data_IF_361963268967
#
_entry.id   IF_361963268967
#
_cell.length_a   1.000
_cell.length_b   1.000
_cell.length_c   1.000
_cell.angle_alpha   90.00
_cell.angle_beta   90.00
_cell.angle_gamma   90.00
#
_symmetry.space_group_name_H-M   'P 1'
#
loop_
_entity.id
_entity.type
_entity.pdbx_description
1 polymer ?
#
# COMPACT_ATOMS: atom_id res chain seq x y z
N UNK A 1 12.48 -9.88 20.57
CA UNK A 1 11.34 -9.25 20.70
C UNK A 1 11.59 -7.76 19.94
N UNK A 2 11.03 -7.48 18.68
CA UNK A 2 11.09 -6.57 17.56
C UNK A 2 10.82 -5.63 18.30
N UNK A 3 11.28 -4.30 18.56
CA UNK A 3 11.32 -2.91 18.50
C UNK A 3 9.41 -2.19 18.28
N UNK A 4 8.71 -1.87 19.27
CA UNK A 4 7.44 -1.40 18.73
C UNK A 4 7.90 0.04 17.50
N UNK A 5 6.66 -0.04 17.03
CA UNK A 5 6.51 0.93 15.79
C UNK A 5 6.00 1.93 15.59
N UNK A 6 6.30 3.34 15.73
CA UNK A 6 5.93 4.57 15.80
C UNK A 6 5.64 5.39 14.43
N UNK A 7 4.80 5.60 14.16
CA UNK A 7 4.44 6.13 12.84
C UNK A 7 4.26 7.78 13.05
N UNK A 8 4.84 8.52 12.27
CA UNK A 8 4.50 9.98 12.10
C UNK A 8 4.25 10.39 10.26
N UNK A 9 3.20 11.40 10.16
CA UNK A 9 2.40 11.05 8.78
C UNK A 9 2.55 12.41 8.56
N UNK A 10 3.58 12.98 7.23
CA UNK A 10 3.64 14.34 6.80
C UNK A 10 2.58 14.01 5.78
N UNK A 11 1.53 15.68 5.64
CA UNK A 11 0.12 15.02 4.64
C UNK A 11 0.32 16.13 3.49
N UNK A 12 0.05 15.54 2.31
CA UNK A 12 -0.29 16.34 1.43
C UNK A 12 -1.54 15.80 0.21
N UNK A 13 -1.68 16.93 -0.26
CA UNK A 13 -2.90 16.53 -0.91
C UNK A 13 -2.66 15.95 -2.40
N UNK A 14 -4.18 15.49 -3.00
CA UNK A 14 -3.71 15.03 -4.22
C UNK A 14 -2.99 15.23 -5.40
N UNK A 15 -3.15 16.84 -5.02
CA UNK A 15 -1.60 17.26 -6.12
C UNK A 15 -0.46 18.02 -5.55
N UNK A 16 -0.26 17.05 -4.34
CA UNK A 16 1.48 17.30 -4.01
C UNK A 16 1.54 18.39 -3.08
N UNK A 17 0.35 19.40 -2.56
CA UNK A 17 0.82 20.66 -1.62
C UNK A 17 1.20 20.46 -0.18
N UNK A 18 1.85 20.15 0.17
CA UNK A 18 2.12 20.28 1.68
C UNK A 18 1.15 20.58 2.35
N UNK A 19 0.48 19.96 3.50
CA UNK A 19 -0.55 20.03 4.41
C UNK A 19 -0.58 20.40 6.10
N UNK A 20 0.62 19.63 6.32
CA UNK A 20 1.47 18.87 7.28
C UNK A 20 1.61 18.05 8.27
N UNK A 21 1.50 17.92 9.39
CA UNK A 21 2.06 16.48 10.09
C UNK A 21 0.66 16.11 11.00
N UNK A 22 0.62 14.84 10.99
CA UNK A 22 -0.20 14.62 12.27
C UNK A 22 0.89 13.66 13.40
N UNK A 23 0.81 14.18 14.71
CA UNK A 23 1.40 13.62 15.47
C UNK A 23 1.87 11.74 15.51
N UNK A 24 3.11 11.24 15.92
CA UNK A 24 3.34 9.81 15.66
C UNK A 24 2.18 9.08 16.17
N UNK A 25 1.72 7.71 16.19
CA UNK A 25 1.03 7.18 16.43
C UNK A 25 1.77 5.52 17.08
N UNK A 26 0.88 4.62 17.61
CA UNK A 26 1.61 3.27 17.60
C UNK A 26 0.61 2.43 17.21
N UNK A 27 1.82 1.60 16.26
CA UNK A 27 1.45 0.61 14.98
C UNK A 27 1.57 -0.73 15.53
N UNK A 28 0.88 -1.68 14.93
CA UNK A 28 0.56 -2.81 15.91
C UNK A 28 1.70 -3.41 15.26
N UNK A 29 2.06 -3.64 13.90
CA UNK A 29 3.17 -3.88 13.40
C UNK A 29 4.57 -3.30 13.35
N UNK A 30 5.69 -4.11 13.63
CA UNK A 30 7.20 -3.67 13.22
C UNK A 30 7.42 -3.59 12.07
N UNK A 31 6.89 -3.96 10.86
CA UNK A 31 7.44 -3.73 9.58
C UNK A 31 6.68 -2.43 8.87
N UNK A 32 7.93 -1.62 8.66
CA UNK A 32 7.71 -0.59 7.71
C UNK A 32 6.98 -0.81 6.58
N UNK A 33 6.40 -1.38 5.91
CA UNK A 33 6.40 -1.53 4.74
C UNK A 33 4.90 -2.10 4.84
N UNK A 34 4.32 -2.58 5.98
CA UNK A 34 2.59 -2.85 6.76
C UNK A 34 2.09 -1.48 7.01
N UNK A 35 1.78 -1.24 5.92
CA UNK A 35 0.87 0.44 6.23
C UNK A 35 -0.59 0.21 6.24
N UNK A 36 -1.15 -0.85 6.33
CA UNK A 36 -2.77 -1.37 6.80
C UNK A 36 -2.81 -0.83 8.37
N UNK A 37 -1.91 -1.21 9.14
CA UNK A 37 -1.91 -0.33 10.47
C UNK A 37 -1.73 0.68 10.70
N UNK A 38 -1.07 1.65 9.43
CA UNK A 38 -0.93 2.73 9.92
C UNK A 38 -2.04 3.29 9.11
N UNK A 39 -2.60 3.48 8.49
CA UNK A 39 -3.83 3.70 7.83
C UNK A 39 -4.96 3.78 8.71
N UNK A 40 -5.36 2.42 9.50
CA UNK A 40 -6.05 2.24 10.25
C UNK A 40 -5.51 3.19 11.89
N UNK A 41 -4.37 3.24 12.30
CA UNK A 41 -4.06 3.77 13.46
C UNK A 41 -4.22 5.60 13.45
N UNK A 42 -3.97 5.88 11.55
CA UNK A 42 -4.30 7.59 11.11
C UNK A 42 -5.96 7.84 11.65
N UNK A 43 -6.48 7.00 11.51
CA UNK A 43 -8.53 6.78 11.28
C UNK A 43 -8.80 6.88 13.15
N UNK A 44 -8.30 6.08 13.94
CA UNK A 44 -8.40 5.53 15.41
C UNK A 44 -7.70 6.95 15.85
N UNK A 45 -6.74 7.15 15.88
CA UNK A 45 -6.12 8.67 16.43
C UNK A 45 -6.50 9.96 16.41
N UNK A 46 -6.73 9.97 14.97
CA UNK A 46 -6.76 11.42 14.28
C UNK A 46 -8.40 11.59 13.79
N UNK A 47 -9.03 10.58 13.40
CA UNK A 47 -10.33 10.88 12.67
C UNK A 47 -10.11 11.09 10.98
N UNK A 48 -8.03 10.99 10.21
CA UNK A 48 -7.78 10.95 9.37
C UNK A 48 -8.17 9.77 8.57
N UNK A 49 -8.61 9.83 6.99
CA UNK A 49 -8.95 8.24 5.91
C UNK A 49 -7.41 9.24 5.38
N UNK A 50 -6.15 8.53 5.16
CA UNK A 50 -4.89 7.93 4.65
C UNK A 50 -4.46 7.13 3.67
N UNK A 51 -3.76 7.81 2.56
CA UNK A 51 -2.85 6.75 1.58
C UNK A 51 -1.82 7.19 1.86
N UNK A 52 -0.85 6.28 2.61
CA UNK A 52 0.36 6.45 2.34
C UNK A 52 1.12 6.41 0.97
N UNK A 53 2.18 6.97 0.97
CA UNK A 53 2.86 7.11 -0.65
C UNK A 53 4.13 6.61 -0.33
N UNK A 54 5.11 6.80 0.50
CA UNK A 54 6.40 6.71 0.55
C UNK A 54 6.43 6.64 1.78
N UNK A 55 7.81 6.30 2.52
CA UNK A 55 8.73 6.48 3.52
C UNK A 55 9.34 7.64 3.96
N UNK A 56 9.99 8.75 4.16
CA UNK A 56 10.20 9.59 4.68
C UNK A 56 11.54 9.88 5.25
N UNK A 57 11.72 8.52 5.91
CA UNK A 57 12.85 8.88 7.07
C UNK A 57 12.19 7.81 8.13
N UNK A 58 13.35 7.75 9.01
CA UNK A 58 12.88 6.30 10.40
C UNK A 58 14.24 6.50 10.45
N UNK A 59 14.09 6.45 12.43
CA UNK A 59 15.09 6.43 13.04
C UNK A 59 15.88 5.25 13.29
N UNK A 60 15.64 4.03 12.78
CA UNK A 60 16.43 2.80 13.00
C UNK A 60 16.73 2.59 11.03
N UNK A 61 18.30 1.79 11.07
CA UNK A 61 18.48 1.56 9.78
C UNK A 61 17.63 0.41 9.13
N UNK A 62 17.60 -0.73 9.76
CA UNK A 62 16.64 -1.52 10.08
C UNK A 62 15.13 -1.21 9.49
N UNK A 63 14.65 -2.06 8.62
CA UNK A 63 13.33 -1.69 8.18
C UNK A 63 12.04 -2.52 9.24
N UNK A 64 12.34 -2.60 10.35
CA UNK A 64 11.61 -2.81 11.68
C UNK A 64 11.29 -1.74 12.42
N UNK A 65 10.61 -1.50 13.26
CA UNK A 65 10.27 -0.62 14.80
C UNK A 65 10.87 0.31 14.38
N UNK A 66 10.40 1.76 15.88
CA UNK A 66 11.05 2.62 16.40
C UNK A 66 10.61 3.39 15.26
N UNK A 67 10.78 5.03 15.36
CA UNK A 67 10.14 5.97 14.97
C UNK A 67 10.26 5.90 13.24
N UNK A 68 9.51 6.05 12.40
CA UNK A 68 9.01 5.90 10.92
C UNK A 68 8.29 7.10 10.46
N UNK A 69 8.33 8.06 9.43
CA UNK A 69 8.01 9.23 9.01
C UNK A 69 7.57 8.49 7.85
N UNK A 70 5.89 8.58 7.66
CA UNK A 70 5.62 8.24 6.16
C UNK A 70 5.18 9.94 5.14
N UNK A 71 5.56 9.89 3.89
CA UNK A 71 4.02 10.61 3.49
C UNK A 71 3.13 9.78 3.18
N UNK A 72 2.24 10.79 3.71
CA UNK A 72 0.62 10.26 2.84
C UNK A 72 -0.05 11.61 2.54
N UNK A 73 -0.85 11.20 1.27
CA UNK A 73 -1.71 11.45 0.36
C UNK A 73 -3.41 11.35 1.55
N UNK A 74 -4.01 12.88 1.65
CA UNK A 74 -5.53 12.83 2.07
C UNK A 74 -6.25 13.79 1.01
N UNK A 75 -7.41 12.64 0.78
CA UNK A 75 -8.35 13.96 0.01
C UNK A 75 -8.88 14.55 0.87
N UNK A 76 -9.79 15.15 1.42
CA UNK A 76 -10.07 16.07 2.13
C UNK A 76 -9.12 17.11 2.82
N UNK A 77 -9.65 18.13 2.90
CA UNK A 77 -8.87 19.78 4.00
C UNK A 77 -8.83 18.69 5.46
N UNK A 78 -7.79 18.80 5.94
CA UNK A 78 -7.69 18.14 7.39
C UNK A 78 -7.19 18.96 8.37
N UNK A 79 -7.05 19.20 9.77
CA UNK A 79 -6.54 19.81 10.91
C UNK A 79 -4.88 19.17 11.13
N UNK A 80 -3.62 20.13 10.63
CA UNK A 80 -2.31 19.11 11.04
C UNK A 80 -1.41 20.07 11.48
N UNK A 81 -0.48 20.06 12.29
CA UNK A 81 0.34 20.74 12.48
C UNK A 81 1.17 21.13 11.66
N UNK A 82 1.89 22.39 11.58
CA UNK A 82 2.88 22.55 10.76
C UNK A 82 3.93 22.01 10.54
N UNK A 83 4.36 21.94 9.43
CA UNK A 83 5.52 21.29 8.67
C UNK A 83 6.59 21.73 8.02
N UNK A 84 7.78 21.69 8.54
CA UNK A 84 8.84 22.69 8.31
C UNK A 84 9.58 21.59 7.44
N UNK A 85 9.40 21.36 5.93
CA UNK A 85 10.60 20.67 4.97
C UNK A 85 10.61 20.43 3.94
N UNK A 86 11.52 20.06 2.93
CA UNK A 86 10.97 19.71 1.60
C UNK A 86 10.84 18.58 1.21
N UNK A 87 9.92 18.28 0.02
CA UNK A 87 9.56 16.88 -0.03
C UNK A 87 10.53 16.55 -1.36
N UNK A 88 11.27 15.90 -1.37
CA UNK A 88 11.75 15.72 -2.97
C UNK A 88 10.73 14.96 -3.78
N UNK A 89 10.95 15.38 -5.08
CA UNK A 89 10.16 14.61 -5.83
C UNK A 89 11.64 14.69 -7.14
N UNK A 90 11.47 13.01 -6.54
CA UNK A 90 12.64 12.49 -7.57
C UNK A 90 12.22 12.05 -8.79
N UNK A 91 13.10 12.33 -9.88
CA UNK A 91 12.09 11.81 -11.06
C UNK A 91 11.93 10.46 -11.80
N UNK A 92 12.81 9.45 -10.86
CA UNK A 92 12.78 8.11 -11.16
C UNK A 92 12.00 7.54 -9.82
N UNK A 93 11.32 8.63 -8.88
CA UNK A 93 10.14 8.30 -7.84
C UNK A 93 8.94 6.90 -9.19
N UNK A 94 8.33 6.20 -8.25
CA UNK A 94 7.24 5.88 -8.84
C UNK A 94 6.29 6.13 -8.77
N UNK A 95 5.03 5.97 -9.73
CA UNK A 95 4.18 6.41 -9.78
C UNK A 95 2.87 6.17 -8.27
N UNK A 96 2.96 4.84 -7.51
CA UNK A 96 2.61 4.61 -6.75
C UNK A 96 2.94 5.51 -5.61
N UNK A 97 4.08 5.76 -5.50
CA UNK A 97 4.71 6.55 -4.51
C UNK A 97 4.72 8.39 -4.47
N UNK A 98 3.78 8.47 -5.73
CA UNK A 98 3.85 10.11 -5.77
C UNK A 98 2.28 10.31 -5.19
N UNK A 99 1.67 11.99 -5.06
CA UNK A 99 0.68 12.08 -4.76
C UNK A 99 -0.28 12.06 -6.26
N UNK A 100 -1.50 11.44 -5.61
CA UNK A 100 -2.48 10.91 -7.73
C UNK A 100 -2.13 9.79 -7.85
N UNK A 101 -0.68 9.51 -7.50
CA UNK A 101 -0.72 7.90 -8.15
C UNK A 101 -1.83 7.07 -7.87
N UNK A 102 -1.09 6.41 -6.40
CA UNK A 102 -2.82 5.15 -6.17
C UNK A 102 -4.12 5.96 -6.36
N UNK A 103 -4.74 6.94 -6.40
CA UNK A 103 -5.85 7.39 -7.07
C UNK A 103 -5.98 6.67 -8.32
N UNK A 104 -4.69 6.87 -8.94
CA UNK A 104 -5.02 6.52 -10.47
C UNK A 104 -5.05 5.26 -11.01
N UNK A 105 -4.56 4.89 -9.89
CA UNK A 105 -4.03 2.71 -10.29
C UNK A 105 -5.63 2.49 -9.74
N UNK A 106 -5.74 2.90 -8.72
CA UNK A 106 -7.59 2.33 -8.28
C UNK A 106 -8.45 2.87 -9.38
N UNK A 107 -8.07 3.75 -10.11
CA UNK A 107 -9.36 4.54 -11.09
C UNK A 107 -8.86 3.86 -12.26
N UNK A 108 -7.81 2.90 -12.52
CA UNK A 108 -7.63 1.71 -13.59
C UNK A 108 -8.02 0.43 -12.83
N UNK A 109 -8.38 0.21 -11.74
CA UNK A 109 -8.86 -1.24 -11.01
C UNK A 109 -10.33 -1.06 -11.51
N UNK A 110 -11.05 -0.01 -10.92
CA UNK A 110 -12.19 0.06 -10.71
C UNK A 110 -12.88 -0.39 -12.13
N UNK A 111 -12.31 0.38 -13.44
CA UNK A 111 -12.78 0.70 -14.81
C UNK A 111 -12.34 -0.99 -15.14
N UNK A 112 -11.44 -1.88 -14.92
CA UNK A 112 -11.25 -3.24 -15.41
C UNK A 112 -12.17 -3.75 -14.49
N UNK A 113 -12.59 -4.02 -13.13
CA UNK A 113 -13.68 -4.32 -12.16
C UNK A 113 -14.86 -4.17 -12.93
N UNK A 114 -15.59 -3.36 -13.29
CA UNK A 114 -16.68 -2.49 -14.10
C UNK A 114 -16.87 -3.41 -15.69
N UNK A 115 -15.51 -3.80 -16.48
CA UNK A 115 -15.57 -4.19 -17.45
C UNK A 115 -16.17 -5.72 -17.51
N UNK A 116 -16.02 -6.02 -16.34
CA UNK A 116 -15.77 -7.53 -15.56
C UNK A 116 -17.32 -8.17 -15.17
N UNK A 117 -18.02 -6.71 -14.56
CA UNK A 117 -19.18 -6.75 -13.92
C UNK A 117 -18.99 -7.54 -12.50
N UNK A 118 -17.59 -7.26 -11.97
CA UNK A 118 -17.28 -7.32 -10.40
C UNK A 118 -17.50 -5.80 -9.75
N UNK A 119 -18.53 -5.91 -9.17
CA UNK A 119 -19.10 -4.65 -8.32
C UNK A 119 -18.14 -4.45 -7.45
N UNK A 120 -17.28 -3.66 -6.57
CA UNK A 120 -17.40 -3.15 -4.99
C UNK A 120 -17.92 -2.98 -4.08
N UNK A 121 -17.71 -3.85 -2.67
CA UNK A 121 -19.07 -4.00 -1.93
C UNK A 121 -18.18 -2.95 -0.92
N UNK A 122 -16.98 -2.78 -0.87
CA UNK A 122 -16.25 -1.37 0.41
C UNK A 122 -15.14 -1.00 -0.67
N UNK A 123 -14.91 0.10 0.19
CA UNK A 123 -13.51 1.16 -0.29
C UNK A 123 -12.60 -0.06 -0.24
N UNK A 124 -11.76 0.10 -1.00
CA UNK A 124 -10.25 -0.55 -0.75
C UNK A 124 -9.28 -0.26 0.01
N UNK A 125 -8.49 -1.37 0.67
CA UNK A 125 -7.99 -1.25 1.10
C UNK A 125 -6.25 -1.18 0.76
N UNK A 126 -5.65 -0.10 1.34
CA UNK A 126 -4.27 0.07 1.44
C UNK A 126 -3.34 -1.25 2.68
N UNK A 127 -2.60 -2.38 1.85
CA UNK A 127 -2.04 -3.36 2.49
C UNK A 127 -0.79 -3.07 2.96
N UNK A 128 0.28 -2.76 1.93
CA UNK A 128 1.33 -2.80 1.80
C UNK A 128 2.19 -1.28 0.70
N UNK A 129 2.83 -0.81 1.18
CA UNK A 129 3.53 0.19 0.19
C UNK A 129 5.07 0.03 0.16
N UNK A 130 5.95 -0.34 -0.30
CA UNK A 130 7.72 0.22 -0.62
C UNK A 130 8.03 -0.25 -1.83
N UNK A 131 9.37 0.21 -1.66
CA UNK A 131 10.04 0.56 -2.90
C UNK A 131 9.74 -0.43 -4.39
N UNK A 132 9.34 -1.60 -4.01
CA UNK A 132 9.16 -2.42 -5.20
C UNK A 132 7.65 -3.00 -5.76
N UNK A 133 6.84 -2.18 -4.41
CA UNK A 133 5.04 -2.58 -4.94
C UNK A 133 4.31 -1.60 -3.59
N UNK A 134 3.35 -1.37 -4.71
CA UNK A 134 1.99 -0.91 -3.58
C UNK A 134 0.75 -1.94 -3.49
N UNK A 135 0.12 -2.73 -2.85
CA UNK A 135 -0.38 -3.70 -2.60
C UNK A 135 -1.89 -3.32 -1.69
N UNK A 136 -3.09 -3.32 -3.04
CA UNK A 136 -4.46 -3.34 -2.33
C UNK A 136 -5.17 -4.54 -2.21
N UNK A 137 -5.46 -4.48 -1.15
CA UNK A 137 -7.34 -5.33 -1.00
C UNK A 137 -8.67 -4.68 -1.79
N UNK A 138 -9.22 -5.33 -2.62
CA UNK A 138 -10.52 -4.67 -2.90
C UNK A 138 -11.23 -5.54 -2.81
N UNK A 139 -12.56 -5.50 -2.42
CA UNK A 139 -13.90 -6.37 -1.97
C UNK A 139 -14.46 -6.15 -2.54
N UNK A 140 -14.53 -7.04 -3.54
CA UNK A 140 -15.77 -7.49 -4.60
C UNK A 140 -16.83 -8.28 -4.32
N UNK A 141 -18.26 -8.20 -5.23
CA UNK A 141 -18.93 -9.13 -5.16
C UNK A 141 -18.91 -10.43 -4.93
N UNK A 142 -18.80 -10.97 -3.77
CA UNK A 142 -18.75 -12.77 -3.55
C UNK A 142 -16.89 -12.96 -3.55
N UNK A 143 -16.26 -11.95 -3.33
CA UNK A 143 -14.50 -12.40 -3.36
C UNK A 143 -14.18 -11.26 -3.05
N UNK A 144 -12.43 -11.40 -2.47
CA UNK A 144 -11.38 -10.65 -3.01
C UNK A 144 -10.65 -10.11 -4.07
N UNK A 145 -10.30 -9.30 -4.36
CA UNK A 145 -9.52 -8.81 -5.52
C UNK A 145 -8.14 -8.44 -5.19
N UNK A 146 -7.03 -8.55 -5.67
CA UNK A 146 -5.55 -7.87 -4.93
C UNK A 146 -4.89 -6.72 -6.29
N UNK A 147 -5.01 -5.40 -6.11
CA UNK A 147 -4.58 -4.80 -7.23
C UNK A 147 -3.08 -4.61 -6.65
N UNK A 148 -2.31 -5.08 -7.38
CA UNK A 148 -0.82 -5.07 -7.40
C UNK A 148 0.21 -3.72 -8.28
N UNK A 149 0.75 -3.30 -7.90
CA UNK A 149 1.49 -2.32 -8.66
C UNK A 149 3.32 -2.36 -8.25
N UNK A 150 3.61 -2.40 -9.49
CA UNK A 150 5.06 -2.55 -9.66
C UNK A 150 5.91 -1.46 -9.93
N UNK A 151 7.05 -1.01 -9.83
CA UNK A 151 7.93 -0.43 -10.96
C UNK A 151 8.14 -0.67 -12.30
N UNK A 152 8.30 0.03 -13.34
CA UNK A 152 8.40 -0.11 -14.04
C UNK A 152 9.30 -1.62 -14.73
N UNK A 153 10.46 -1.28 -14.14
CA UNK A 153 11.94 -2.88 -14.07
C UNK A 153 10.99 -4.41 -13.83
N UNK A 154 9.82 -3.82 -12.80
CA UNK A 154 8.90 -5.46 -12.96
C UNK A 154 7.78 -5.26 -13.78
N UNK A 155 7.38 -4.71 -14.43
CA UNK A 155 6.02 -4.51 -15.28
C UNK A 155 5.59 -5.73 -15.83
N UNK A 156 6.85 -6.32 -16.05
CA UNK A 156 6.74 -7.87 -17.11
C UNK A 156 5.75 -9.10 -15.86
N UNK A 157 5.63 -8.56 -14.82
CA UNK A 157 5.82 -9.95 -13.99
C UNK A 157 4.37 -10.10 -14.14
N UNK A 158 3.06 -9.12 -14.24
CA UNK A 158 1.75 -9.43 -14.72
C UNK A 158 1.36 -10.03 -15.65
N UNK A 159 2.41 -10.21 -16.83
CA UNK A 159 2.40 -11.44 -17.84
C UNK A 159 3.17 -12.78 -17.55
N UNK A 160 4.49 -12.54 -16.90
CA UNK A 160 4.72 -13.95 -16.53
C UNK A 160 3.80 -14.68 -15.40
N UNK A 161 3.13 -13.88 -14.97
CA UNK A 161 1.80 -14.82 -13.95
C UNK A 161 0.86 -15.09 -14.43
N UNK A 162 0.67 -14.22 -15.62
CA UNK A 162 -0.33 -14.95 -16.82
C UNK A 162 -0.03 -15.86 -17.60
N UNK A 163 1.05 -16.18 -17.76
CA UNK A 163 1.69 -17.22 -18.57
C UNK A 163 2.13 -18.81 -17.68
N UNK A 164 1.83 -18.55 -16.58
CA UNK A 164 1.99 -19.36 -15.34
C UNK A 164 0.35 -20.17 -14.77
N UNK A 165 -0.01 -20.00 -15.75
CA UNK A 165 -1.63 -19.96 -15.44
C UNK A 165 -1.79 -21.56 -15.16
N UNK A 166 -2.35 -21.93 -13.92
CA UNK A 166 -2.79 -23.05 -13.42
C UNK A 166 -1.22 -23.71 -12.84
N UNK A 167 -0.10 -22.98 -12.72
CA UNK A 167 0.51 -22.99 -11.40
C UNK A 167 -0.14 -22.85 -10.47
N UNK A 168 0.76 -22.63 -8.94
CA UNK A 168 -0.09 -22.62 -7.81
C UNK A 168 0.66 -20.93 -7.45
N UNK A 169 -0.24 -20.04 -8.46
CA UNK A 169 -0.52 -19.04 -8.54
C UNK A 169 -1.34 -17.91 -8.55
N UNK A 170 -1.39 -16.29 -8.14
CA UNK A 170 -2.90 -15.79 -8.46
C UNK A 170 -3.22 -15.99 -9.71
N UNK A 171 -4.47 -15.93 -10.39
CA UNK A 171 -4.63 -16.16 -11.03
C UNK A 171 -5.00 -14.36 -11.53
N UNK A 172 -4.04 -14.04 -13.15
CA UNK A 172 -3.93 -12.86 -13.45
C UNK A 172 -5.47 -12.51 -14.42
N UNK A 173 -6.45 -11.55 -13.28
CA UNK A 173 -8.02 -10.91 -14.03
C UNK A 173 -7.18 -9.91 -14.84
N UNK A 174 -6.46 -9.04 -14.93
CA UNK A 174 -5.67 -8.24 -15.90
C UNK A 174 -4.57 -7.62 -15.41
N UNK A 175 -3.64 -6.97 -16.69
CA UNK A 175 -2.34 -6.90 -16.50
C UNK A 175 -2.13 -5.62 -17.24
N UNK A 176 -1.34 -4.40 -16.92
CA UNK A 176 -0.93 -2.85 -17.70
C UNK A 176 0.04 -2.36 -17.06
N UNK A 177 1.19 -2.05 -17.53
CA UNK A 177 2.14 -0.98 -17.33
C UNK A 177 2.65 -1.62 -15.84
N UNK A 178 2.88 -2.19 -15.43
CA UNK A 178 3.36 -2.84 -13.70
C UNK A 178 1.97 -2.95 -13.22
N UNK A 179 0.77 -2.28 -13.19
CA UNK A 179 -0.93 -2.87 -12.77
C UNK A 179 -0.96 -3.84 -12.79
N UNK A 180 -1.42 -4.79 -11.91
CA UNK A 180 -1.96 -6.03 -12.16
C UNK A 180 -3.60 -6.42 -11.19
N UNK A 181 -4.15 -7.15 -11.35
CA UNK A 181 -5.57 -7.13 -10.61
C UNK A 181 -5.26 -8.77 -10.60
N UNK A 182 -5.30 -9.57 -9.21
CA UNK A 182 -5.27 -10.84 -8.96
C UNK A 182 -6.26 -10.91 -8.11
N UNK A 183 -6.56 -12.64 -8.66
CA UNK A 183 -7.64 -13.31 -7.78
C UNK A 183 -7.22 -13.87 -6.33
N UNK A 184 -8.03 -13.52 -5.39
CA UNK A 184 -7.05 -14.21 -4.36
C UNK A 184 -6.89 -15.48 -4.13
N UNK A 185 -5.86 -16.00 -3.27
CA UNK A 185 -5.30 -17.43 -3.22
C UNK A 185 -6.25 -17.48 -1.73
N UNK A 186 -6.77 -18.97 -1.84
CA UNK A 186 -7.01 -19.63 -1.13
C UNK A 186 -5.94 -19.82 0.33
N UNK A 187 -6.10 -19.30 1.52
CA UNK A 187 -4.48 -19.98 2.10
C UNK A 187 -4.19 -18.99 3.65
N UNK A 188 -3.55 -18.98 3.89
CA UNK A 188 -2.95 -18.34 5.24
C UNK A 188 -1.66 -17.38 4.90
N UNK A 189 -1.92 -16.41 4.72
CA UNK A 189 -0.59 -15.67 4.88
C UNK A 189 0.91 -16.34 5.85
N UNK A 190 1.79 -17.11 5.45
CA UNK A 190 2.99 -17.62 6.20
C UNK A 190 3.77 -16.46 6.47
N UNK A 191 3.77 -15.29 6.19
CA UNK A 191 4.70 -14.16 6.83
C UNK A 191 5.20 -14.06 8.03
N UNK A 192 4.21 -14.60 8.91
CA UNK A 192 4.37 -14.45 10.04
C UNK A 192 4.59 -15.80 10.78
N UNK A 193 4.36 -17.09 10.14
CA UNK A 193 3.86 -18.54 10.37
C UNK A 193 5.09 -18.81 11.39
N UNK A 194 4.84 -20.07 12.14
CA UNK A 194 6.56 -20.35 13.09
C UNK A 194 7.18 -21.33 12.15
N UNK A 195 8.47 -21.37 12.62
CA UNK A 195 9.17 -22.18 11.20
C UNK A 195 8.85 -23.41 11.25
N UNK A 196 8.33 -24.53 12.21
CA UNK A 196 8.25 -26.04 12.17
C UNK A 196 6.66 -25.93 11.43
N UNK A 197 6.00 -24.67 10.86
CA UNK A 197 4.87 -24.77 9.55
C UNK A 197 5.59 -24.91 8.54
N UNK A 198 6.91 -24.21 8.32
CA UNK A 198 7.79 -24.00 7.02
C UNK A 198 8.45 -24.93 6.74
N UNK A 199 8.81 -25.50 7.06
CA UNK A 199 9.78 -26.82 7.78
C UNK A 199 8.70 -28.28 6.63
N UNK A 200 7.75 -28.36 6.72
CA UNK A 200 6.62 -29.02 5.96
C UNK A 200 6.31 -28.94 4.19
N UNK A 201 6.92 -28.22 3.93
CA UNK A 201 6.52 -27.48 2.34
C UNK A 201 7.59 -28.18 1.43
#
# INVERSE_FOLDING_TARGET
>A
MAKPRTAELVLVTPNGRPIGRLPAVPVATPWWQDVEPVVRAARDHHGVDVTILRLLGAELEQPHGGRVTYLAEVAEPVSAQPWIGVLDDHPRRHAFARPGGPAADLAWARAILAERGLRPTAPPTQVRTWNLSSLWRVPVQGQTVWLKVVPHFFAHEGALLALMAGARVPTVLSHDSGRMLLAEIAGKDLYFAELPLLATW
#
